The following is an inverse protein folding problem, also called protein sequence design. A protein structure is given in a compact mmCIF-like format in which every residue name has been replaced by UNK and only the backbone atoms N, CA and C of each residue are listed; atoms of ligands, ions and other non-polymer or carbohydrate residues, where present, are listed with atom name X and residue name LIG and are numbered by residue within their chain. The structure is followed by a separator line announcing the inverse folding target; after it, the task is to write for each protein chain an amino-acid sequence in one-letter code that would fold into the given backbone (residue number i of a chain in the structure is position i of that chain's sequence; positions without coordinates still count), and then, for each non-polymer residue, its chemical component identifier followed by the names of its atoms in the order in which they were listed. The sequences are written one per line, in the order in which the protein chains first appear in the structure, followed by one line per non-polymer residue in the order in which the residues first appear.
data_IF_384399279067
#
_entry.id   IF_384399279067
#
_cell.length_a   1.000
_cell.length_b   1.000
_cell.length_c   1.000
_cell.angle_alpha   90.00
_cell.angle_beta   90.00
_cell.angle_gamma   90.00
#
_symmetry.space_group_name_H-M   'P 1'
#
loop_
_entity.id
_entity.type
_entity.pdbx_description
1 polymer ?
#
# COMPACT_ATOMS: atom_id res chain seq x y z
N UNK A 1 2.12 1.77 15.98
CA UNK A 1 3.30 1.84 14.64
C UNK A 1 4.15 1.32 15.89
N UNK A 2 5.25 0.02 15.39
CA UNK A 2 6.41 -0.41 15.68
C UNK A 2 7.80 0.45 14.98
N UNK A 3 8.67 0.91 15.96
CA UNK A 3 9.75 1.04 15.33
C UNK A 3 10.66 0.24 15.18
N UNK A 4 11.24 -0.08 14.38
CA UNK A 4 12.07 -1.70 14.02
C UNK A 4 13.66 -1.25 13.70
N UNK A 5 14.47 -2.02 14.64
CA UNK A 5 15.83 -1.72 14.63
C UNK A 5 16.26 -3.03 13.83
N UNK A 6 17.60 -3.13 13.31
CA UNK A 6 18.54 -3.99 12.92
C UNK A 6 18.34 -4.97 13.85
N UNK A 7 17.90 -6.39 13.54
CA UNK A 7 18.08 -7.82 14.45
C UNK A 7 16.60 -8.20 14.66
N UNK A 8 15.45 -6.93 14.63
CA UNK A 8 14.36 -6.77 15.14
C UNK A 8 13.37 -7.86 14.26
N UNK A 9 12.42 -8.61 14.52
CA UNK A 9 11.63 -9.33 13.97
C UNK A 9 10.22 -8.91 14.40
N UNK A 10 9.42 -8.82 13.39
CA UNK A 10 7.85 -8.34 13.03
C UNK A 10 6.75 -9.54 12.79
N UNK A 11 5.80 -9.61 12.93
CA UNK A 11 5.32 -11.25 11.74
C UNK A 11 4.24 -10.27 11.55
N UNK A 12 3.49 -10.09 10.45
CA UNK A 12 2.04 -9.65 9.69
C UNK A 12 1.24 -10.87 9.52
N UNK A 13 0.02 -11.12 10.58
CA UNK A 13 -1.01 -12.40 10.10
C UNK A 13 -1.52 -12.16 8.60
N UNK A 14 -1.59 -13.27 7.97
CA UNK A 14 -2.21 -13.49 6.94
C UNK A 14 -3.55 -12.56 6.47
N UNK A 15 -3.59 -11.88 5.78
CA UNK A 15 -4.58 -11.08 5.10
C UNK A 15 -5.09 -9.40 5.70
N UNK A 16 -4.13 -9.50 6.91
CA UNK A 16 -3.75 -8.12 7.38
C UNK A 16 -3.40 -6.96 6.41
N UNK A 17 -3.94 -5.87 6.56
CA UNK A 17 -3.16 -4.61 5.83
C UNK A 17 -2.36 -4.39 6.75
N UNK A 18 -0.90 -3.74 6.02
CA UNK A 18 0.49 -3.53 6.44
C UNK A 18 0.96 -3.20 5.94
N UNK A 19 2.36 -2.11 6.24
CA UNK A 19 2.60 -1.14 5.39
C UNK A 19 4.21 -1.03 6.40
N UNK A 20 4.93 -0.93 5.80
CA UNK A 20 6.67 -0.25 5.86
C UNK A 20 6.81 1.37 5.85
N UNK A 21 7.21 1.91 6.67
CA UNK A 21 8.19 3.02 6.38
C UNK A 21 9.40 3.62 6.71
N UNK A 22 10.01 4.07 5.89
CA UNK A 22 11.61 4.52 6.45
C UNK A 22 11.34 5.81 6.81
N UNK A 23 11.41 6.44 7.91
CA UNK A 23 11.15 7.48 8.83
C UNK A 23 12.81 8.39 8.63
N UNK A 24 14.12 7.48 8.53
CA UNK A 24 15.02 8.09 8.28
C UNK A 24 15.13 8.86 6.87
N UNK A 25 15.37 9.51 6.97
CA UNK A 25 15.98 10.51 5.79
C UNK A 25 16.56 10.46 4.86
N UNK A 26 18.21 10.25 5.66
CA UNK A 26 18.96 10.49 5.34
C UNK A 26 20.23 8.68 4.79
N UNK A 27 19.47 8.05 5.45
CA UNK A 27 19.62 6.39 5.74
C UNK A 27 18.92 5.60 4.85
N UNK A 28 19.23 5.05 3.99
CA UNK A 28 18.70 3.76 3.49
C UNK A 28 18.02 2.61 4.51
N UNK A 29 17.09 2.10 4.64
CA UNK A 29 16.91 0.69 5.41
C UNK A 29 16.26 -0.39 4.49
N UNK A 30 16.87 -1.44 5.46
CA UNK A 30 16.53 -3.12 4.28
C UNK A 30 15.57 -3.85 4.96
N UNK A 31 14.79 -4.55 4.58
CA UNK A 31 14.48 -5.68 5.50
C UNK A 31 14.30 -6.86 4.22
N UNK A 32 14.33 -8.21 5.18
CA UNK A 32 14.11 -9.16 4.65
C UNK A 32 12.66 -10.20 4.73
N UNK A 33 11.95 -10.35 4.34
CA UNK A 33 10.77 -10.88 4.51
C UNK A 33 10.71 -12.56 3.70
N UNK A 34 9.98 -13.45 4.96
CA UNK A 34 9.80 -14.31 4.27
C UNK A 34 8.32 -14.68 4.38
N UNK A 35 7.62 -15.71 3.82
CA UNK A 35 6.09 -16.52 3.33
C UNK A 35 6.65 -17.89 3.89
N UNK A 36 5.19 -17.59 4.67
CA UNK A 36 4.43 -19.31 4.81
C UNK A 36 3.97 -19.99 3.59
N UNK A 37 4.05 -19.66 2.65
CA UNK A 37 3.71 -20.18 0.87
C UNK A 37 4.27 -19.70 0.01
N UNK A 38 4.96 -20.36 -0.89
CA UNK A 38 5.28 -20.48 -2.01
C UNK A 38 4.73 -19.56 -3.29
N UNK A 39 3.37 -19.25 -2.87
CA UNK A 39 2.62 -18.39 -3.60
C UNK A 39 1.87 -17.23 -3.25
N UNK A 40 2.60 -16.44 -2.12
CA UNK A 40 2.01 -15.78 -0.81
C UNK A 40 1.43 -14.52 -1.56
N UNK A 41 1.22 -14.28 -2.70
CA UNK A 41 0.45 -13.12 -3.57
C UNK A 41 0.32 -11.38 -2.79
N UNK A 42 0.57 -10.44 -3.70
CA UNK A 42 0.35 -9.37 -2.60
C UNK A 42 -0.75 -8.90 -3.75
N UNK A 43 -1.37 -7.67 -2.67
CA UNK A 43 -2.53 -6.68 -3.04
C UNK A 43 -2.22 -5.30 -2.80
N UNK A 44 -1.60 -4.71 -3.31
CA UNK A 44 -1.17 -2.80 -3.02
C UNK A 44 -2.49 -2.32 -3.52
N UNK A 45 -2.81 -1.73 -2.02
CA UNK A 45 -4.02 -0.73 -2.26
C UNK A 45 -3.88 0.15 -3.16
N UNK A 46 -3.04 0.81 -3.25
CA UNK A 46 -3.18 2.26 -4.17
C UNK A 46 -3.87 1.83 -5.48
N UNK A 47 -2.64 0.57 -5.85
CA UNK A 47 -2.78 0.04 -7.64
C UNK A 47 -4.49 -0.37 -7.14
N UNK A 48 -5.13 -1.50 -6.63
CA UNK A 48 -5.78 -1.94 -7.04
C UNK A 48 -6.93 -0.84 -6.58
N UNK A 49 -7.09 0.03 -6.04
CA UNK A 49 -8.27 0.51 -5.74
C UNK A 49 -8.46 1.82 -6.79
N UNK A 50 -7.29 2.70 -7.28
CA UNK A 50 -7.09 3.73 -8.10
C UNK A 50 -6.74 3.32 -9.69
N UNK A 51 -6.32 1.97 -9.89
CA UNK A 51 -5.70 1.82 -11.02
C UNK A 51 -6.24 0.23 -11.68
N UNK A 52 -7.49 0.35 -11.21
CA UNK A 52 -8.17 -1.34 -11.34
C UNK A 52 -9.54 -1.15 -12.25
N UNK A 53 -9.96 0.63 -12.59
CA UNK A 53 -10.86 0.64 -13.45
C UNK A 53 -12.61 0.81 -12.49
N UNK A 54 -12.21 0.76 -11.25
CA UNK A 54 -13.49 0.79 -10.32
C UNK A 54 -14.05 2.36 -10.20
N UNK A 55 -15.27 2.58 -10.41
CA UNK A 55 -15.82 3.91 -11.11
C UNK A 55 -15.87 4.30 -9.73
N UNK A 56 -15.61 6.24 -10.50
CA UNK A 56 -15.52 7.06 -9.83
C UNK A 56 -16.68 7.32 -8.88
N UNK A 57 -17.60 7.13 -9.26
CA UNK A 57 -18.74 7.46 -8.01
C UNK A 57 -18.76 6.61 -7.12
N UNK A 58 -18.22 5.03 -7.61
CA UNK A 58 -18.00 4.56 -6.16
C UNK A 58 -17.18 4.19 -4.99
N UNK A 59 -15.95 4.39 -5.89
CA UNK A 59 -15.27 5.30 -4.71
C UNK A 59 -15.77 6.00 -4.09
N UNK A 60 -15.98 7.31 -4.95
CA UNK A 60 -16.53 8.66 -3.93
C UNK A 60 -17.11 8.68 -2.99
N UNK A 61 -18.35 7.60 -3.13
CA UNK A 61 -19.46 6.92 -1.97
C UNK A 61 -18.43 6.48 -0.85
N UNK A 62 -17.85 5.34 -1.07
CA UNK A 62 -17.26 4.19 -0.24
C UNK A 62 -15.92 5.12 0.54
N UNK A 63 -15.66 6.13 0.07
CA UNK A 63 -14.59 7.21 0.68
C UNK A 63 -15.09 8.18 1.32
N UNK A 64 -16.50 8.34 1.47
CA UNK A 64 -17.17 9.69 1.61
C UNK A 64 -16.54 10.78 1.08
N UNK A 65 -16.07 11.09 -0.11
CA UNK A 65 -15.58 12.20 -0.93
C UNK A 65 -15.85 12.37 -1.98
N UNK A 66 -15.35 13.28 -2.93
CA UNK A 66 -16.21 13.47 -4.20
C UNK A 66 -15.18 13.09 -5.59
N UNK A 67 -16.07 12.87 -6.73
CA UNK A 67 -15.29 12.48 -7.57
C UNK A 67 -14.16 13.10 -8.47
N UNK A 68 -13.89 14.63 -7.92
CA UNK A 68 -12.68 15.10 -8.05
C UNK A 68 -11.52 14.68 -7.63
N UNK A 69 -11.53 14.34 -6.15
CA UNK A 69 -10.77 13.80 -5.21
C UNK A 69 -10.39 12.50 -5.85
N UNK A 70 -11.21 11.64 -6.24
CA UNK A 70 -11.19 10.27 -6.62
C UNK A 70 -10.31 10.43 -8.10
N UNK A 71 -10.30 11.37 -9.00
CA UNK A 71 -9.91 11.81 -10.19
C UNK A 71 -8.41 12.15 -10.40
N UNK A 72 -7.96 12.70 -9.15
CA UNK A 72 -6.73 13.56 -8.53
C UNK A 72 -5.90 11.98 -8.17
N UNK A 73 -6.80 11.13 -7.28
CA UNK A 73 -5.69 9.85 -7.07
C UNK A 73 -5.34 9.08 -7.92
N UNK A 74 -6.63 8.40 -8.69
CA UNK A 74 -6.04 7.78 -10.15
C UNK A 74 -5.19 8.72 -10.71
N UNK A 75 -4.99 9.75 -11.22
CA UNK A 75 -4.12 10.63 -12.09
C UNK A 75 -2.61 10.49 -11.37
N UNK A 76 -2.60 10.68 -9.89
CA UNK A 76 -1.40 10.27 -9.03
C UNK A 76 -0.61 9.03 -9.45
N UNK A 77 -1.86 7.83 -9.69
CA UNK A 77 -0.91 6.73 -9.29
C UNK A 77 -1.22 5.99 -10.65
N UNK A 78 -1.57 6.77 -12.05
CA UNK A 78 -0.82 6.18 -12.83
C UNK A 78 0.57 6.10 -13.35
N UNK A 79 0.99 4.92 -14.37
CA UNK A 79 2.15 4.71 -15.23
C UNK A 79 2.81 5.99 -15.34
N UNK A 80 3.80 5.96 -15.01
CA UNK A 80 4.65 7.12 -15.43
C UNK A 80 5.27 6.60 -17.44
N UNK A 81 4.52 7.55 -17.84
CA UNK A 81 4.90 7.27 -19.60
C UNK A 81 6.52 6.42 -19.97
#
# INVERSE_FOLDING_TARGET
MQILQTGDLFVFPKGLAHFQYNADTENPALAISTFGSANAGTVSFPSTLFATGIEDNVLAVSFKTDMSTIQKLKVGLAPKP
#
